data_IF_763728004881
#
_entry.id   IF_763728004881
#
_cell.length_a   1.000
_cell.length_b   1.000
_cell.length_c   1.000
_cell.angle_alpha   90.00
_cell.angle_beta   90.00
_cell.angle_gamma   90.00
#
_symmetry.space_group_name_H-M   'P 1'
#
loop_
_entity.id
_entity.type
_entity.pdbx_description
1 polymer ?
#
# COMPACT_ATOMS: atom_id res chain seq x y z
N UNK A 1 12.06 -14.14 -19.65
CA UNK A 1 11.03 -15.38 -19.69
C UNK A 1 10.65 -15.84 -18.85
N UNK A 2 8.88 -15.38 -18.76
CA UNK A 2 8.48 -16.30 -17.21
C UNK A 2 8.33 -17.72 -17.75
N UNK A 3 8.46 -18.22 -17.12
CA UNK A 3 8.32 -19.86 -16.83
C UNK A 3 6.47 -20.22 -16.79
N UNK A 4 5.98 -21.00 -17.85
CA UNK A 4 4.80 -21.19 -17.54
C UNK A 4 4.43 -21.37 -16.26
N UNK A 5 3.50 -20.67 -15.82
CA UNK A 5 2.76 -20.82 -14.60
C UNK A 5 2.08 -22.14 -14.89
N UNK A 6 1.64 -23.18 -13.55
CA UNK A 6 1.08 -24.17 -13.72
C UNK A 6 -0.54 -23.91 -13.83
N UNK A 7 -1.36 -24.48 -14.28
CA UNK A 7 -2.66 -23.73 -14.91
C UNK A 7 -3.67 -23.82 -14.12
N UNK A 8 -3.26 -24.71 -12.78
CA UNK A 8 -4.02 -24.13 -12.15
C UNK A 8 -3.94 -22.86 -10.89
N UNK A 9 -2.83 -22.49 -11.19
CA UNK A 9 -2.30 -20.99 -10.25
C UNK A 9 -2.54 -20.36 -11.26
N UNK A 10 -2.61 -20.68 -12.48
CA UNK A 10 -2.67 -19.21 -13.63
C UNK A 10 -4.30 -19.52 -13.46
N UNK A 11 -5.67 -20.52 -13.09
CA UNK A 11 -6.75 -20.15 -13.06
C UNK A 11 -7.11 -19.16 -11.80
N UNK A 12 -6.62 -19.53 -10.41
CA UNK A 12 -6.78 -19.09 -9.16
C UNK A 12 -6.33 -17.41 -9.54
N UNK A 13 -5.05 -17.28 -10.33
CA UNK A 13 -4.78 -15.38 -9.91
C UNK A 13 -6.03 -15.21 -10.86
N UNK A 14 -6.28 -15.39 -12.02
CA UNK A 14 -7.74 -15.30 -12.81
C UNK A 14 -8.88 -14.70 -11.95
N UNK A 15 -9.20 -15.76 -11.24
CA UNK A 15 -10.49 -16.15 -10.54
C UNK A 15 -10.71 -15.08 -9.69
N UNK A 16 -9.01 -14.79 -9.00
CA UNK A 16 -8.92 -13.38 -7.98
C UNK A 16 -8.86 -12.24 -8.38
N UNK A 17 -8.39 -11.61 -9.84
CA UNK A 17 -8.49 -10.75 -10.64
C UNK A 17 -10.02 -10.22 -10.87
N UNK A 18 -10.93 -11.39 -11.53
CA UNK A 18 -11.75 -11.17 -11.92
C UNK A 18 -13.06 -11.05 -10.36
N UNK A 19 -12.52 -11.27 -9.46
CA UNK A 19 -12.94 -10.94 -7.86
C UNK A 19 -12.82 -9.36 -7.59
N UNK A 20 -12.04 -9.05 -7.51
CA UNK A 20 -11.26 -8.07 -7.51
C UNK A 20 -12.18 -6.88 -8.43
N UNK A 21 -11.98 -7.03 -9.17
CA UNK A 21 -12.85 -6.47 -10.37
C UNK A 21 -14.71 -6.21 -10.02
N UNK A 22 -15.16 -7.22 -9.56
CA UNK A 22 -16.59 -7.64 -9.13
C UNK A 22 -16.16 -6.44 -7.57
N UNK A 23 -15.50 -5.83 -7.25
CA UNK A 23 -15.10 -5.41 -5.58
C UNK A 23 -15.18 -6.43 -5.04
N UNK A 24 -15.05 -7.84 -5.04
CA UNK A 24 -15.32 -8.81 -3.64
C UNK A 24 -14.20 -8.88 -3.14
N UNK A 25 -13.69 -8.90 -1.86
CA UNK A 25 -13.44 -8.72 -0.81
C UNK A 25 -12.25 -9.90 -0.59
N UNK A 26 -10.98 -9.61 -0.41
CA UNK A 26 -9.90 -10.44 -0.71
C UNK A 26 -9.42 -10.91 1.01
N UNK A 27 -8.87 -12.10 1.30
CA UNK A 27 -8.13 -12.66 2.49
C UNK A 27 -7.21 -12.71 2.11
N UNK A 28 -5.83 -12.31 3.08
CA UNK A 28 -4.72 -13.10 3.18
C UNK A 28 -4.43 -14.53 4.40
N UNK A 29 -4.05 -15.14 4.05
CA UNK A 29 -3.82 -16.45 4.92
C UNK A 29 -2.49 -16.51 5.16
N UNK A 30 -2.13 -17.36 6.44
CA UNK A 30 -0.39 -17.40 6.80
C UNK A 30 0.41 -17.82 5.43
N UNK A 31 1.43 -17.13 5.56
CA UNK A 31 2.04 -16.85 4.34
C UNK A 31 2.17 -16.18 3.29
N UNK A 32 1.26 -15.20 3.47
CA UNK A 32 0.79 -14.20 2.45
C UNK A 32 0.25 -14.75 1.26
N UNK A 33 -0.81 -15.86 1.43
CA UNK A 33 -1.71 -15.90 0.47
C UNK A 33 -2.65 -15.48 -0.10
N UNK A 34 -3.02 -14.88 -0.95
CA UNK A 34 -4.04 -14.18 -1.38
C UNK A 34 -5.29 -15.03 -1.83
N UNK A 35 -6.24 -14.69 -1.33
CA UNK A 35 -7.45 -15.45 -1.78
C UNK A 35 -8.91 -14.45 -1.44
N UNK A 36 -9.71 -15.11 -2.91
CA UNK A 36 -10.92 -14.27 -2.19
C UNK A 36 -11.79 -14.96 -0.94
N UNK A 37 -12.46 -14.01 -0.56
CA UNK A 37 -13.13 -14.25 1.22
C UNK A 37 -14.73 -14.74 0.39
N UNK A 38 -14.71 -16.15 1.12
CA UNK A 38 -16.01 -16.76 1.14
C UNK A 38 -17.02 -16.66 1.34
N UNK A 39 -17.03 -15.59 2.40
CA UNK A 39 -18.29 -14.99 3.24
C UNK A 39 -17.16 -13.23 3.89
N UNK A 40 -18.65 -12.30 3.54
CA UNK A 40 -18.24 -11.15 3.80
C UNK A 40 -18.02 -10.81 4.96
N UNK A 41 -17.79 -11.47 5.91
CA UNK A 41 -17.35 -11.03 7.77
C UNK A 41 -16.32 -11.10 8.27
N UNK A 42 -15.59 -9.85 8.78
CA UNK A 42 -14.42 -9.87 9.51
C UNK A 42 -13.68 -10.83 9.85
N UNK A 43 -12.54 -9.88 8.78
CA UNK A 43 -11.05 -9.11 8.87
C UNK A 43 -10.99 -8.73 7.74
N UNK A 44 -11.69 -7.74 7.18
CA UNK A 44 -11.79 -7.43 5.92
C UNK A 44 -10.42 -6.30 5.70
N UNK A 45 -9.59 -6.95 4.38
CA UNK A 45 -8.10 -5.75 4.29
C UNK A 45 -9.46 -5.23 3.04
N UNK A 46 -10.22 -4.23 3.95
CA UNK A 46 -10.91 -3.42 2.73
C UNK A 46 -10.24 -1.98 2.46
N UNK A 47 -9.79 -1.46 1.21
CA UNK A 47 -9.62 -0.23 0.67
C UNK A 47 -10.73 0.36 0.44
N UNK A 48 -11.09 1.31 1.40
CA UNK A 48 -12.21 2.35 0.87
C UNK A 48 -12.05 2.95 0.18
N UNK A 49 -12.24 2.96 -1.23
CA UNK A 49 -12.04 3.72 -2.56
C UNK A 49 -12.59 5.61 -2.13
N UNK A 50 -12.39 6.06 -2.56
CA UNK A 50 -12.50 7.50 -2.48
C UNK A 50 -14.19 7.81 -2.19
N UNK A 51 -14.88 7.46 -2.18
CA UNK A 51 -16.18 7.73 -2.66
C UNK A 51 -17.05 8.49 -1.75
N UNK A 52 -16.03 8.99 -1.17
CA UNK A 52 -16.57 10.55 0.65
C UNK A 52 -15.94 11.66 -0.22
N UNK A 53 -16.69 11.94 -0.94
CA UNK A 53 -16.21 13.53 -1.18
C UNK A 53 -17.35 14.69 -1.62
N UNK A 54 -18.47 14.06 -2.23
CA UNK A 54 -19.19 14.60 -2.88
C UNK A 54 -20.85 14.02 -2.39
N UNK A 55 -21.50 14.39 -1.85
CA UNK A 55 -22.95 13.95 -1.27
C UNK A 55 -23.53 14.97 -0.29
N UNK A 56 -24.36 15.65 -0.67
CA UNK A 56 -25.80 16.46 -0.33
C UNK A 56 -25.36 17.07 1.01
N UNK A 57 -25.16 19.12 0.39
CA UNK A 57 -26.18 20.08 2.04
C UNK A 57 -27.37 19.19 1.79
N UNK A 58 -28.04 18.55 3.37
CA UNK A 58 -29.65 18.56 3.74
C UNK A 58 -30.04 19.91 4.43
N UNK A 59 -31.06 19.79 4.23
CA UNK A 59 -31.42 21.42 4.80
C UNK A 59 -31.38 21.30 5.89
N UNK A 60 -31.11 22.76 6.93
CA UNK A 60 -31.16 23.37 8.14
C UNK A 60 -32.59 23.19 8.50
N UNK A 61 -32.80 22.20 9.69
CA UNK A 61 -33.96 22.48 10.70
C UNK A 61 -33.63 22.48 11.93
N UNK A 62 -33.95 23.77 12.13
CA UNK A 62 -33.75 24.41 13.58
C UNK A 62 -34.56 23.95 14.71
N UNK A 63 -33.55 23.90 15.50
CA UNK A 63 -34.10 24.38 17.45
C UNK A 63 -34.91 23.50 17.67
N UNK A 64 -34.62 22.65 19.03
CA UNK A 64 -35.53 22.71 20.43
C UNK A 64 -34.35 22.64 21.30
N UNK A 65 -34.74 23.81 22.06
CA UNK A 65 -34.36 24.18 23.62
C UNK A 65 -35.03 23.15 24.65
N UNK A 66 -34.30 22.79 25.24
CA UNK A 66 -35.19 22.03 26.58
C UNK A 66 -34.03 21.78 27.53
N UNK A 67 -34.26 22.24 28.95
CA UNK A 67 -33.36 22.13 30.01
C UNK A 67 -33.52 21.27 30.79
N UNK A 68 -32.03 20.84 31.77
CA UNK A 68 -32.48 20.15 33.23
C UNK A 68 -32.76 19.27 33.84
N UNK A 69 -31.11 18.32 34.52
CA UNK A 69 -30.74 17.71 35.80
C UNK A 69 -31.68 16.30 35.74
N UNK A 70 -30.70 15.54 36.10
CA UNK A 70 -31.30 14.25 37.44
C UNK A 70 -29.83 13.85 37.16
N UNK A 71 -29.27 14.01 38.65
CA UNK A 71 -28.63 12.20 39.09
C UNK A 71 -29.14 11.12 38.91
N UNK A 72 -28.43 9.73 39.28
CA UNK A 72 -28.07 9.08 39.66
C UNK A 72 -27.20 7.80 39.21
N UNK A 73 -26.44 7.09 39.88
CA UNK A 73 -25.45 6.43 39.72
C UNK A 73 -26.05 5.05 39.08
N UNK A 74 -24.57 4.52 38.91
CA UNK A 74 -24.42 2.91 38.80
C UNK A 74 -25.45 1.87 38.21
N UNK A 75 -24.31 1.65 37.13
CA UNK A 75 -23.96 0.03 36.60
C UNK A 75 -22.63 0.23 35.81
N UNK A 76 -22.04 -0.58 35.64
CA UNK A 76 -20.43 -0.78 35.20
C UNK A 76 -20.53 -1.12 33.80
N UNK A 77 -19.60 -0.12 33.40
CA UNK A 77 -19.26 -0.14 32.06
C UNK A 77 -17.62 -0.27 32.14
N UNK A 78 -17.00 -1.43 32.14
CA UNK A 78 -15.64 -1.86 31.92
C UNK A 78 -14.71 -0.78 31.23
N UNK A 79 -14.06 -0.12 32.39
CA UNK A 79 -12.84 0.88 31.98
C UNK A 79 -11.86 0.02 31.06
N UNK A 80 -11.29 0.73 29.83
CA UNK A 80 -9.97 0.41 29.51
C UNK A 80 -8.78 0.44 30.04
N UNK A 81 -8.46 -0.38 31.11
CA UNK A 81 -6.97 0.05 32.07
C UNK A 81 -6.25 -0.92 31.36
N UNK A 82 -5.04 -0.54 30.19
CA UNK A 82 -4.02 -0.65 30.04
C UNK A 82 -3.61 0.79 29.87
N UNK A 83 -2.56 1.49 31.00
CA UNK A 83 -1.95 2.59 30.78
C UNK A 83 -0.59 1.67 30.12
N UNK A 84 -0.70 2.18 28.64
CA UNK A 84 0.59 1.90 28.32
C UNK A 84 1.77 2.45 28.62
N UNK A 85 2.79 1.31 28.74
CA UNK A 85 3.79 2.25 29.31
C UNK A 85 4.30 2.67 28.10
N UNK A 86 5.66 3.92 27.95
CA UNK A 86 5.85 4.68 27.01
C UNK A 86 6.61 3.43 26.02
N UNK A 87 6.51 2.80 25.33
CA UNK A 87 7.02 2.20 24.60
C UNK A 87 7.00 2.63 23.36
N UNK A 88 8.39 3.31 22.58
CA UNK A 88 8.55 4.00 21.32
C UNK A 88 7.91 3.25 20.49
N UNK A 89 7.89 3.38 19.08
CA UNK A 89 7.14 2.67 17.65
C UNK A 89 8.01 1.49 17.58
N UNK A 90 9.31 1.22 18.03
CA UNK A 90 10.41 0.13 18.04
C UNK A 90 10.17 -0.93 18.51
N UNK A 91 9.98 -0.56 19.71
CA UNK A 91 9.28 -1.39 21.00
C UNK A 91 7.74 -1.73 20.60
N UNK A 92 7.02 -1.31 20.15
CA UNK A 92 5.40 -1.67 19.57
C UNK A 92 5.66 -2.85 18.92
N UNK A 93 6.51 -2.26 17.78
CA UNK A 93 7.12 -3.21 17.24
C UNK A 93 7.23 -4.47 17.11
N UNK A 94 8.58 -4.75 18.19
CA UNK A 94 9.22 -5.63 18.22
C UNK A 94 8.19 -6.85 19.15
N UNK A 95 7.12 -5.72 20.32
CA UNK A 95 6.08 -6.85 21.00
C UNK A 95 5.28 -7.56 20.07
N UNK A 96 5.40 -6.89 18.60
CA UNK A 96 4.24 -7.87 17.38
C UNK A 96 5.19 -9.23 16.62
N UNK A 97 6.49 -8.90 17.06
CA UNK A 97 7.00 -10.07 16.16
C UNK A 97 7.09 -11.47 16.31
N UNK A 98 6.46 -12.17 17.18
CA UNK A 98 5.85 -13.39 17.63
C UNK A 98 4.83 -13.72 16.42
N UNK A 99 4.03 -12.87 16.75
CA UNK A 99 2.62 -12.91 16.03
C UNK A 99 2.54 -12.88 14.41
N UNK A 100 3.99 -11.77 14.20
CA UNK A 100 4.51 -11.79 12.69
C UNK A 100 5.06 -12.85 12.60
N UNK A 101 5.97 -13.73 13.05
CA UNK A 101 7.00 -14.75 12.44
C UNK A 101 5.91 -15.82 12.27
N UNK A 102 4.45 -16.02 13.25
CA UNK A 102 3.63 -17.11 12.93
C UNK A 102 2.77 -17.03 11.52
N UNK A 103 2.76 -15.75 11.01
CA UNK A 103 1.81 -15.47 10.34
C UNK A 103 2.41 -15.29 8.91
N UNK A 104 3.98 -14.93 8.64
CA UNK A 104 4.84 -14.57 8.00
C UNK A 104 6.37 -15.58 8.09
N UNK A 105 6.35 -16.96 8.11
CA UNK A 105 7.49 -17.51 8.74
C UNK A 105 9.22 -16.78 8.43
N UNK A 106 9.91 -16.86 8.64
CA UNK A 106 11.13 -15.81 8.60
C UNK A 106 10.93 -14.66 8.46
N UNK A 107 10.09 -14.05 9.30
CA UNK A 107 9.93 -11.99 9.10
C UNK A 107 11.20 -12.02 10.39
N UNK A 108 11.75 -10.82 9.96
CA UNK A 108 12.71 -10.10 10.93
C UNK A 108 12.89 -8.91 10.78
N UNK A 109 12.35 -8.54 12.27
CA UNK A 109 12.80 -6.91 12.51
C UNK A 109 14.64 -6.99 12.78
N UNK A 110 15.10 -6.05 12.09
CA UNK A 110 15.93 -5.24 12.35
C UNK A 110 16.24 -3.77 12.33
N UNK A 111 17.11 -3.52 13.62
CA UNK A 111 17.64 -2.19 14.51
C UNK A 111 17.83 -1.33 13.28
N UNK A 112 17.60 0.14 13.41
CA UNK A 112 18.53 1.05 12.62
C UNK A 112 18.17 2.54 13.84
N UNK A 113 19.29 3.24 13.55
CA UNK A 113 18.69 4.53 14.32
C UNK A 113 17.60 5.23 14.28
N UNK A 114 17.02 4.96 13.14
CA UNK A 114 15.93 6.17 13.03
C UNK A 114 14.53 5.22 13.04
N UNK A 115 14.94 4.36 13.19
CA UNK A 115 13.40 2.88 13.07
C UNK A 115 13.62 1.53 12.87
N UNK A 116 12.75 0.77 12.32
CA UNK A 116 13.52 -0.68 12.36
C UNK A 116 13.10 -1.02 10.98
N UNK A 117 14.21 -1.76 10.46
CA UNK A 117 13.39 -2.96 8.75
C UNK A 117 13.18 -3.59 9.39
N UNK A 118 11.78 -4.04 8.37
CA UNK A 118 11.10 -5.54 8.51
C UNK A 118 11.24 -6.09 7.21
N UNK A 119 12.14 -7.12 7.32
CA UNK A 119 11.86 -7.97 6.33
C UNK A 119 11.24 -9.32 6.54
N UNK A 120 10.42 -9.79 5.48
CA UNK A 120 9.68 -10.95 5.26
C UNK A 120 9.16 -11.59 3.79
N UNK A 121 8.85 -12.72 3.87
CA UNK A 121 8.22 -13.67 2.57
C UNK A 121 7.14 -13.54 2.17
N UNK A 122 6.49 -13.49 1.44
CA UNK A 122 5.11 -13.79 0.85
C UNK A 122 4.94 -14.74 -0.04
N UNK A 123 4.47 -15.96 -0.23
CA UNK A 123 4.01 -16.98 -0.99
C UNK A 123 2.77 -15.74 -1.75
N UNK A 124 2.16 -15.50 -1.91
CA UNK A 124 1.15 -14.97 -2.43
C UNK A 124 -0.03 -15.40 -3.71
N UNK A 125 0.22 -16.80 -3.87
CA UNK A 125 -0.62 -17.68 -4.45
C UNK A 125 -0.07 -19.07 -4.21
N UNK A 126 -0.86 -19.87 -3.59
CA UNK A 126 -0.32 -21.05 -3.09
C UNK A 126 -0.15 -21.89 -4.64
N UNK A 127 0.75 -22.60 -4.45
CA UNK A 127 1.68 -23.44 -5.36
C UNK A 127 2.48 -22.32 -6.49
N UNK A 128 2.94 -21.26 -6.48
CA UNK A 128 3.57 -20.30 -7.46
C UNK A 128 4.80 -20.67 -7.10
N UNK A 129 5.59 -21.03 -7.86
CA UNK A 129 6.98 -21.43 -7.59
C UNK A 129 8.06 -20.07 -7.55
N UNK A 130 7.78 -19.41 -6.83
CA UNK A 130 8.57 -17.73 -6.51
C UNK A 130 7.63 -17.08 -5.12
N UNK A 131 8.47 -16.67 -4.42
CA UNK A 131 8.20 -15.99 -3.39
C UNK A 131 8.50 -14.15 -3.78
N UNK A 132 7.66 -13.61 -3.25
CA UNK A 132 8.16 -11.59 -2.56
C UNK A 132 8.63 -11.66 -1.37
N UNK A 133 9.87 -11.21 -1.52
CA UNK A 133 10.46 -10.41 -0.52
C UNK A 133 9.64 -8.96 -0.32
N UNK A 134 9.59 -8.78 0.92
CA UNK A 134 9.48 -6.86 1.19
C UNK A 134 10.01 -6.79 2.25
N UNK A 135 11.04 -5.51 1.76
CA UNK A 135 11.98 -4.98 2.66
C UNK A 135 11.42 -3.55 2.74
N UNK A 136 10.86 -3.06 4.23
CA UNK A 136 10.18 -2.14 5.24
C UNK A 136 10.82 -1.29 5.58
N UNK A 137 11.52 0.26 5.51
CA UNK A 137 11.79 0.82 6.37
C UNK A 137 10.78 1.48 7.80
N UNK A 138 10.45 1.18 8.61
CA UNK A 138 9.46 1.63 9.67
C UNK A 138 10.18 2.26 10.35
N UNK A 139 9.95 3.86 10.26
CA UNK A 139 10.32 5.03 11.22
C UNK A 139 10.36 5.06 12.57
N UNK A 140 10.69 5.30 13.50
CA UNK A 140 10.56 5.73 15.04
C UNK A 140 9.20 6.87 15.16
N UNK A 141 9.25 7.59 14.09
CA UNK A 141 8.20 8.76 14.45
C UNK A 141 7.37 8.34 13.49
N UNK A 142 5.82 9.07 14.48
CA UNK A 142 4.74 8.76 13.63
C UNK A 142 4.52 9.57 12.29
N UNK A 143 5.30 10.34 12.01
CA UNK A 143 5.43 12.00 11.63
C UNK A 143 5.47 11.77 9.48
N UNK A 144 6.41 10.15 9.66
CA UNK A 144 6.78 10.32 8.27
C UNK A 144 6.55 8.28 8.44
N UNK A 145 5.77 8.06 6.73
CA UNK A 145 4.84 6.80 6.53
C UNK A 145 6.07 6.29 6.37
N UNK A 146 5.70 4.72 6.38
CA UNK A 146 6.78 3.75 6.02
C UNK A 146 7.20 3.86 4.34
N UNK A 147 8.57 3.05 4.03
CA UNK A 147 8.93 3.01 2.37
C UNK A 147 8.86 1.66 2.84
N UNK A 148 8.58 1.02 1.57
CA UNK A 148 8.87 -0.67 1.64
C UNK A 148 9.21 -0.95 -0.03
N UNK A 149 9.67 -1.65 -0.29
CA UNK A 149 9.95 -2.33 -1.41
C UNK A 149 10.11 -3.51 -2.08
N UNK A 150 9.56 -4.47 -2.65
CA UNK A 150 9.06 -5.28 -3.21
C UNK A 150 9.85 -6.32 -4.29
N UNK A 151 10.27 -7.47 -4.36
CA UNK A 151 10.76 -8.36 -5.21
C UNK A 151 10.70 -9.65 -5.53
N UNK A 152 10.59 -10.12 -6.40
CA UNK A 152 10.73 -11.56 -6.95
C UNK A 152 11.66 -12.37 -6.48
N UNK A 153 11.88 -13.29 -5.62
CA UNK A 153 12.73 -14.19 -5.64
C UNK A 153 12.42 -15.59 -6.43
N UNK A 154 12.93 -16.22 -7.14
CA UNK A 154 12.88 -17.48 -7.92
C UNK A 154 13.96 -18.13 -8.30
N UNK A 155 14.30 -18.90 -7.51
CA UNK A 155 15.83 -19.80 -7.63
C UNK A 155 17.43 -18.71 -7.22
N UNK A 156 16.74 -17.77 -6.84
CA UNK A 156 17.79 -17.17 -5.70
C UNK A 156 17.70 -15.69 -7.36
N UNK A 157 17.22 -15.98 -8.17
CA UNK A 157 16.80 -14.63 -9.06
C UNK A 157 16.41 -13.43 -8.66
N UNK A 158 16.70 -12.44 -8.53
CA UNK A 158 15.78 -11.49 -7.39
C UNK A 158 15.66 -10.72 -8.63
N UNK A 159 14.39 -10.06 -8.50
CA UNK A 159 13.56 -8.72 -9.15
C UNK A 159 13.00 -8.13 -9.22
N UNK A 160 12.75 -6.59 -9.12
CA UNK A 160 12.25 -5.75 -8.53
C UNK A 160 10.54 -5.61 -8.92
N UNK A 161 9.57 -5.82 -8.12
CA UNK A 161 8.29 -5.51 -8.87
C UNK A 161 7.52 -4.33 -8.88
N UNK A 162 7.80 -4.04 -10.46
CA UNK A 162 6.74 -3.25 -10.59
C UNK A 162 6.94 -1.74 -10.45
N UNK A 163 7.18 -0.98 -12.01
CA UNK A 163 7.44 0.16 -12.35
C UNK A 163 6.00 1.01 -12.49
N UNK A 164 5.11 0.01 -12.86
CA UNK A 164 3.35 0.44 -12.98
C UNK A 164 2.47 0.24 -11.79
N UNK A 165 1.90 1.12 -11.93
CA UNK A 165 1.36 1.24 -10.49
C UNK A 165 1.82 0.98 -8.72
N UNK A 166 3.14 1.61 -8.96
CA UNK A 166 3.75 1.88 -7.86
C UNK A 166 3.70 3.71 -7.96
N UNK A 167 3.30 4.22 -6.97
CA UNK A 167 3.38 5.87 -7.19
C UNK A 167 4.06 6.35 -7.10
N UNK A 168 4.83 6.20 -5.61
CA UNK A 168 6.26 6.64 -5.29
C UNK A 168 7.46 7.06 -5.92
N UNK A 169 8.20 8.09 -6.11
CA UNK A 169 9.42 7.80 -6.99
C UNK A 169 10.69 7.10 -6.68
N UNK A 170 11.09 6.62 -5.50
CA UNK A 170 11.73 5.97 -4.73
C UNK A 170 11.42 4.00 -5.17
N UNK A 171 10.35 3.88 -5.38
CA UNK A 171 10.21 2.30 -6.01
C UNK A 171 9.30 1.77 -5.03
N UNK A 172 8.81 2.83 -3.96
CA UNK A 172 8.52 1.78 -3.09
C UNK A 172 7.03 1.66 -2.93
N UNK A 173 6.73 0.56 -2.69
CA UNK A 173 5.09 -0.14 -2.37
C UNK A 173 3.93 1.05 -2.13
N UNK A 174 3.13 1.22 -3.08
CA UNK A 174 2.08 1.82 -2.81
C UNK A 174 0.44 1.06 -2.28
N UNK A 175 0.80 -0.17 -1.63
CA UNK A 175 -0.69 -0.78 -1.03
C UNK A 175 -1.85 0.12 -0.46
N UNK A 176 -1.61 0.90 -0.06
CA UNK A 176 -2.65 1.91 0.85
C UNK A 176 -1.99 3.55 0.54
N UNK A 177 -3.47 4.30 1.71
CA UNK A 177 -3.28 5.27 1.63
C UNK A 177 -3.59 6.03 3.48
N UNK A 178 -2.77 6.46 3.86
CA UNK A 178 -2.70 6.17 5.56
C UNK A 178 -4.52 7.26 5.73
N UNK A 179 -4.48 8.25 5.12
CA UNK A 179 -5.19 9.19 5.13
C UNK A 179 -7.14 8.58 4.39
N UNK A 180 -7.10 8.34 3.04
CA UNK A 180 -7.80 7.80 2.30
C UNK A 180 -8.69 6.40 2.70
N UNK A 181 -8.34 5.11 2.66
CA UNK A 181 -8.84 4.09 3.44
C UNK A 181 -8.26 3.71 4.92
N UNK A 182 -7.35 4.67 4.94
CA UNK A 182 -6.74 3.58 6.75
C UNK A 182 -6.79 2.90 7.00
N UNK A 183 -6.56 1.39 6.29
CA UNK A 183 -6.45 0.69 6.02
C UNK A 183 -4.87 0.19 6.94
N UNK A 184 -4.01 0.86 7.50
CA UNK A 184 -3.03 1.23 8.04
C UNK A 184 -2.06 2.28 8.68
N UNK A 185 -1.73 2.22 9.50
CA UNK A 185 -0.88 3.35 10.61
C UNK A 185 0.18 3.58 11.01
N UNK A 186 1.22 4.25 10.86
CA UNK A 186 2.34 3.85 12.11
C UNK A 186 2.32 3.59 13.37
N UNK A 187 2.89 2.93 13.79
CA UNK A 187 2.57 1.76 15.32
C UNK A 187 1.26 0.52 14.72
N UNK A 188 0.40 0.39 13.95
CA UNK A 188 -0.30 -0.06 13.74
C UNK A 188 -0.38 -2.05 13.38
N UNK A 189 -0.62 -2.94 13.10
CA UNK A 189 -0.49 -4.00 13.10
C UNK A 189 0.51 -4.81 12.06
N UNK A 190 2.21 -5.32 12.26
CA UNK A 190 2.67 -5.04 10.89
C UNK A 190 1.94 -6.37 10.33
N UNK A 191 1.31 -7.28 11.11
CA UNK A 191 0.71 -8.13 9.59
C UNK A 191 0.01 -7.57 8.60
N UNK A 192 -0.67 -6.78 9.12
CA UNK A 192 -1.88 -5.59 8.14
C UNK A 192 -1.50 -5.40 7.44
N UNK A 193 0.06 -4.95 7.36
CA UNK A 193 0.56 -4.44 6.71
C UNK A 193 1.58 -5.12 5.66
N UNK A 194 1.88 -6.43 6.03
CA UNK A 194 2.29 -7.00 5.07
C UNK A 194 0.91 -7.85 4.29
N UNK A 195 -0.25 -8.53 4.78
CA UNK A 195 -1.33 -8.36 3.92
C UNK A 195 -1.98 -7.71 3.00
N UNK A 196 -1.44 -6.24 3.42
CA UNK A 196 -1.84 -5.28 2.56
C UNK A 196 -0.64 -5.43 0.89
N UNK A 197 0.39 -5.41 1.17
CA UNK A 197 2.06 -5.79 0.31
C UNK A 197 1.49 -6.52 -0.84
N UNK A 198 0.97 -8.03 0.16
CA UNK A 198 0.66 -9.33 -0.17
C UNK A 198 -0.14 -9.19 -1.19
N UNK A 199 -1.54 -8.35 -1.08
CA UNK A 199 -2.44 -8.35 -1.89
C UNK A 199 -2.37 -7.53 -2.93
N UNK A 200 -0.87 -5.98 -2.63
CA UNK A 200 -0.50 -5.30 -4.17
C UNK A 200 0.27 -6.41 -4.78
N UNK A 201 1.20 -7.31 -4.23
CA UNK A 201 2.07 -8.17 -5.25
C UNK A 201 1.12 -8.99 -6.12
N UNK A 202 0.17 -9.44 -5.22
CA UNK A 202 -0.94 -10.21 -6.38
C UNK A 202 -1.47 -9.55 -7.79
N UNK A 203 -1.83 -8.13 -7.24
CA UNK A 203 -2.34 -7.56 -8.48
C UNK A 203 -0.89 -7.00 -9.33
N UNK A 204 0.20 -7.37 -9.44
CA UNK A 204 1.22 -6.83 -9.95
C UNK A 204 1.72 -8.51 -10.06
N UNK A 205 1.40 -9.02 -9.86
CA UNK A 205 1.77 -11.03 -10.76
C UNK A 205 0.49 -10.95 -11.10
N UNK A 206 -0.75 -10.79 -11.45
CA UNK A 206 -2.09 -10.55 -12.71
C UNK A 206 -1.57 -9.80 -13.57
N UNK A 207 -1.40 -8.73 -13.08
CA UNK A 207 -0.63 -7.34 -14.18
C UNK A 207 0.47 -8.04 -15.24
N UNK A 208 1.57 -9.17 -14.66
CA UNK A 208 2.68 -9.47 -15.22
C UNK A 208 1.84 -10.53 -16.12
N UNK A 209 1.28 -11.29 -15.96
CA UNK A 209 -0.14 -12.80 -16.48
C UNK A 209 -0.98 -12.36 -17.87
N UNK A 210 -1.57 -11.11 -17.35
CA UNK A 210 -2.76 -11.28 -18.27
C UNK A 210 -2.50 -9.48 -18.30
N UNK A 211 -1.49 -9.13 -18.26
CA UNK A 211 -1.11 -7.84 -19.00
C UNK A 211 -1.83 -6.54 -18.57
N UNK A 212 -2.78 -6.69 -17.67
CA UNK A 212 -3.99 -6.22 -17.00
C UNK A 212 -4.32 -5.85 -15.21
N UNK A 213 -3.97 -4.62 -14.49
CA UNK A 213 -4.43 -4.81 -13.57
C UNK A 213 -5.58 -5.08 -12.70
N UNK A 214 -5.92 -5.99 -11.98
CA UNK A 214 -6.90 -6.38 -11.38
C UNK A 214 -7.86 -4.94 -10.19
N UNK A 215 -9.04 -5.14 -10.46
CA UNK A 215 -9.71 -4.27 -9.37
C UNK A 215 -9.30 -2.47 -9.91
N UNK A 216 -9.50 -1.84 -8.45
CA UNK A 216 -9.62 -0.25 -8.36
C UNK A 216 -8.14 -0.22 -8.21
N UNK A 217 -7.51 0.99 -9.13
CA UNK A 217 -6.02 0.82 -8.84
C UNK A 217 -6.52 3.09 -8.01
N UNK A 218 -5.28 3.05 -7.19
CA UNK A 218 -5.46 4.49 -7.08
C UNK A 218 -4.15 5.18 -7.49
N UNK A 219 -4.76 5.84 -8.64
CA UNK A 219 -3.88 6.55 -9.70
C UNK A 219 -4.01 8.05 -8.65
N UNK A 220 -2.01 8.50 -8.41
CA UNK A 220 -1.49 9.73 -8.51
C UNK A 220 -2.49 10.85 -8.39
N UNK A 221 -2.79 11.79 -7.59
CA UNK A 221 -3.74 13.15 -7.39
C UNK A 221 -2.77 13.99 -8.47
N UNK A 222 -3.62 15.19 -8.80
CA UNK A 222 -3.38 16.35 -9.52
C UNK A 222 -3.49 17.51 -8.73
N UNK A 223 -3.37 18.78 -9.11
CA UNK A 223 -2.86 19.56 -7.95
C UNK A 223 -5.12 19.93 -7.26
N UNK A 224 -5.72 19.55 -7.73
CA UNK A 224 -7.06 19.94 -7.52
C UNK A 224 -7.56 18.30 -6.54
N UNK A 225 -6.47 17.20 -6.88
CA UNK A 225 -6.47 15.99 -5.79
C UNK A 225 -7.39 15.01 -6.82
N UNK A 226 -7.62 15.13 -8.37
CA UNK A 226 -8.68 14.60 -9.44
C UNK A 226 -7.04 13.53 -9.05
N UNK A 227 -7.49 12.25 -9.89
CA UNK A 227 -6.54 11.33 -10.77
C UNK A 227 -5.46 11.92 -11.84
N UNK A 228 -4.28 12.06 -11.63
CA UNK A 228 -3.80 12.67 -12.62
C UNK A 228 -4.00 12.23 -14.24
N UNK A 229 -4.66 13.19 -15.29
CA UNK A 229 -4.20 12.42 -16.64
C UNK A 229 -2.99 12.00 -17.24
N UNK A 230 -1.90 12.33 -16.75
CA UNK A 230 -0.69 12.06 -17.31
C UNK A 230 -0.59 10.38 -16.31
N UNK A 231 -0.92 10.40 -15.53
CA UNK A 231 -0.99 8.79 -14.58
C UNK A 231 -1.50 8.07 -15.63
N UNK A 232 -2.92 8.44 -15.91
CA UNK A 232 -4.12 7.55 -16.17
C UNK A 232 -3.80 7.19 -17.57
N UNK A 233 -3.13 8.40 -18.56
CA UNK A 233 -2.47 7.78 -20.18
C UNK A 233 -1.25 6.76 -20.01
N UNK A 234 -0.28 6.65 -18.91
CA UNK A 234 1.06 6.51 -18.75
C UNK A 234 0.20 5.31 -18.43
N UNK A 235 -0.27 4.69 -17.67
CA UNK A 235 -0.15 3.83 -16.33
C UNK A 235 -1.70 3.01 -16.20
N UNK A 236 -2.67 3.26 -16.92
CA UNK A 236 -3.84 2.35 -17.49
C UNK A 236 -4.04 1.91 -19.01
N UNK A 237 -5.11 0.93 -18.78
CA UNK A 237 -5.24 0.04 -20.37
C UNK A 237 -6.61 0.32 -19.88
N UNK A 238 -7.04 0.19 -21.33
CA UNK A 238 -8.73 0.62 -21.39
C UNK A 238 -9.57 -0.14 -20.84
N UNK A 239 -9.34 -1.70 -20.73
CA UNK A 239 -10.15 -2.39 -20.01
C UNK A 239 -9.65 -2.45 -18.77
N UNK A 240 -9.06 -1.63 -17.56
CA UNK A 240 -9.02 -1.77 -16.74
C UNK A 240 -10.05 -0.72 -16.04
N UNK A 241 -10.40 -0.85 -14.73
CA UNK A 241 -11.63 -0.13 -14.17
C UNK A 241 -11.31 1.17 -13.82
N UNK A 242 -11.85 2.37 -13.85
CA UNK A 242 -11.08 3.89 -13.89
C UNK A 242 -11.14 4.48 -12.73
N UNK A 243 -10.00 4.99 -12.76
CA UNK A 243 -9.24 5.49 -11.16
C UNK A 243 -10.45 6.47 -10.53
N UNK A 244 -11.36 7.31 -11.69
CA UNK A 244 -12.42 8.53 -10.98
C UNK A 244 -13.49 8.10 -9.78
N UNK A 245 -13.91 6.84 -9.45
CA UNK A 245 -14.88 6.29 -8.41
C UNK A 245 -15.95 5.95 -9.63
N UNK A 246 -16.03 5.85 -11.10
CA UNK A 246 -16.73 4.73 -11.71
C UNK A 246 -16.59 3.66 -11.55
N UNK A 247 -17.92 2.84 -11.90
CA UNK A 247 -17.66 1.14 -12.45
C UNK A 247 -17.25 1.31 -13.65
N UNK A 248 -16.89 2.25 -14.58
CA UNK A 248 -16.82 1.94 -15.95
C UNK A 248 -15.28 1.45 -15.96
N UNK A 249 -14.51 0.78 -17.28
CA UNK A 249 -13.65 0.89 -17.66
C UNK A 249 -12.57 2.37 -18.06
N UNK A 250 -11.50 2.19 -18.02
CA UNK A 250 -10.57 3.24 -18.17
C UNK A 250 -11.21 3.57 -19.63
N UNK A 251 -10.84 2.73 -20.54
CA UNK A 251 -11.29 3.27 -22.34
C UNK A 251 -12.30 3.94 -22.51
N UNK A 252 -13.90 3.73 -21.53
CA UNK A 252 -14.92 4.26 -21.64
C UNK A 252 -15.25 5.16 -21.11
N UNK A 253 -14.33 5.32 -19.62
CA UNK A 253 -14.38 6.42 -18.91
C UNK A 253 -13.81 7.54 -19.03
N UNK A 254 -12.54 7.76 -18.80
CA UNK A 254 -12.16 9.11 -18.60
C UNK A 254 -11.02 9.06 -19.58
N UNK A 255 -10.64 8.15 -20.17
CA UNK A 255 -9.54 8.40 -21.65
C UNK A 255 -10.39 8.89 -22.60
N UNK A 256 -11.19 8.98 -23.34
CA UNK A 256 -11.79 9.91 -24.43
C UNK A 256 -11.84 11.59 -24.07
N UNK A 257 -11.97 11.64 -22.48
CA UNK A 257 -11.31 13.00 -22.07
C UNK A 257 -9.64 13.12 -22.15
N UNK A 258 -8.77 12.29 -21.22
CA UNK A 258 -7.50 12.12 -21.13
C UNK A 258 -7.06 12.85 -22.53
N UNK A 259 -7.44 11.83 -23.74
CA UNK A 259 -6.59 11.95 -25.28
C UNK A 259 -6.42 13.74 -25.78
N UNK A 260 -7.96 14.20 -24.93
CA UNK A 260 -7.56 15.89 -25.86
C UNK A 260 -7.04 17.15 -25.18
N UNK A 261 -6.48 16.43 -23.81
CA UNK A 261 -5.47 17.20 -23.12
C UNK A 261 -4.16 17.04 -23.60
N UNK A 262 -3.61 18.33 -24.06
CA UNK A 262 -2.20 18.67 -24.52
C UNK A 262 -0.95 17.71 -23.41
N UNK A 263 -0.84 16.31 -23.85
CA UNK A 263 0.23 15.56 -23.54
C UNK A 263 1.58 16.51 -22.97
N UNK A 264 2.04 17.35 -23.42
CA UNK A 264 3.17 18.40 -23.27
C UNK A 264 2.85 18.74 -21.91
N UNK A 265 1.67 18.99 -21.70
CA UNK A 265 1.23 20.36 -20.73
C UNK A 265 1.05 19.19 -19.42
N UNK A 266 0.05 18.22 -19.36
CA UNK A 266 -0.05 17.49 -18.34
C UNK A 266 0.95 16.67 -18.16
N UNK A 267 2.43 16.06 -19.11
CA UNK A 267 3.20 15.37 -18.64
C UNK A 267 4.70 16.78 -17.92
N UNK A 268 4.79 18.14 -18.30
CA UNK A 268 5.04 18.92 -17.46
C UNK A 268 4.34 19.43 -15.79
N UNK A 269 3.17 19.16 -15.96
CA UNK A 269 2.28 19.44 -14.87
C UNK A 269 3.21 18.07 -13.50
N UNK A 270 2.54 16.93 -14.20
CA UNK A 270 3.02 15.73 -13.34
C UNK A 270 4.22 16.33 -13.09
N UNK A 271 5.64 16.10 -14.17
CA UNK A 271 6.90 16.17 -13.36
C UNK A 271 6.92 17.35 -12.15
N UNK A 272 6.69 18.36 -12.99
CA UNK A 272 6.74 19.84 -11.84
C UNK A 272 6.60 19.12 -10.24
N UNK A 273 5.34 18.46 -10.17
CA UNK A 273 4.74 18.07 -8.74
C UNK A 273 5.56 17.02 -8.03
N UNK A 274 6.37 16.33 -9.08
CA UNK A 274 7.18 15.02 -8.86
C UNK A 274 8.70 15.32 -8.70
N UNK A 275 9.11 16.39 -8.46
CA UNK A 275 10.19 16.65 -8.51
C UNK A 275 11.09 16.71 -9.75
N UNK A 276 10.66 16.41 -10.97
CA UNK A 276 11.06 16.82 -12.43
C UNK A 276 11.06 14.96 -12.66
N UNK A 277 10.23 14.15 -11.65
CA UNK A 277 10.69 12.85 -12.16
C UNK A 277 9.09 12.27 -12.82
N UNK A 278 9.49 11.86 -14.02
CA UNK A 278 8.50 11.01 -14.74
C UNK A 278 7.99 9.60 -13.81
N UNK A 279 7.27 9.17 -14.46
CA UNK A 279 6.08 7.84 -14.39
C UNK A 279 7.59 6.93 -14.43
N UNK A 280 8.27 7.06 -15.53
CA UNK A 280 9.20 5.84 -15.95
C UNK A 280 10.32 5.92 -15.12
N UNK A 281 10.44 7.26 -14.20
CA UNK A 281 12.11 7.30 -13.60
C UNK A 281 12.04 6.82 -12.31
N UNK A 282 10.51 5.69 -11.65
CA UNK A 282 10.82 5.26 -10.60
C UNK A 282 11.22 4.01 -10.33
N UNK A 283 12.43 4.17 -9.89
CA UNK A 283 13.08 2.57 -9.20
C UNK A 283 13.78 2.59 -7.30
N UNK A 284 13.86 1.37 -7.20
CA UNK A 284 14.49 1.70 -5.84
C UNK A 284 15.92 2.14 -5.63
N UNK A 285 16.07 2.75 -4.64
CA UNK A 285 17.41 3.40 -4.19
C UNK A 285 18.16 1.74 -4.79
N UNK A 286 19.34 2.66 -5.16
CA UNK A 286 20.12 1.72 -5.89
C UNK A 286 20.98 0.85 -4.72
N UNK A 287 20.83 1.25 -3.64
CA UNK A 287 21.45 -0.07 -2.62
C UNK A 287 20.67 -0.72 -2.09
N UNK A 288 19.05 -0.53 -2.07
CA UNK A 288 18.50 -1.88 -1.57
C UNK A 288 18.34 -2.32 -2.96
N UNK A 289 18.59 -2.23 -4.28
CA UNK A 289 18.03 -3.28 -5.32
C UNK A 289 19.69 -3.90 -5.21
N UNK A 290 21.06 -3.38 -4.77
CA UNK A 290 21.97 -3.72 -4.70
C UNK A 290 22.36 -4.74 -3.17
N UNK A 291 21.62 -4.85 -2.42
CA UNK A 291 21.75 -5.83 -1.15
C UNK A 291 20.47 -6.83 -1.78
N UNK A 292 19.31 -6.60 -2.07
CA UNK A 292 18.72 -7.90 -2.43
C UNK A 292 19.12 -9.00 -3.35
N UNK A 293 20.18 -7.95 -4.55
CA UNK A 293 20.93 -8.99 -5.41
C UNK A 293 21.95 -9.78 -4.68
N UNK A 294 22.33 -9.40 -3.64
CA UNK A 294 23.27 -10.16 -3.07
C UNK A 294 22.59 -11.03 -2.03
N UNK A 295 21.95 -11.63 -1.77
CA UNK A 295 21.04 -12.65 -1.16
C UNK A 295 20.97 -12.17 0.12
N UNK A 296 21.11 -10.13 1.00
CA UNK A 296 21.52 -9.91 1.91
C UNK A 296 22.67 -10.49 2.76
N UNK A 297 23.63 -10.51 1.50
CA UNK A 297 24.85 -10.42 2.76
C UNK A 297 25.64 -8.90 3.06
N UNK A 298 25.36 -7.71 2.17
CA UNK A 298 25.42 -6.82 2.61
C UNK A 298 24.87 -6.10 4.05
N UNK A 299 25.38 -4.90 4.61
CA UNK A 299 24.72 -4.69 5.79
C UNK A 299 23.45 -3.59 5.11
N UNK A 300 22.12 -3.55 5.56
CA UNK A 300 21.35 -2.62 5.55
C UNK A 300 21.94 -1.71 4.99
N UNK A 301 21.37 -0.69 3.68
CA UNK A 301 21.66 1.06 4.22
C UNK A 301 20.81 1.52 5.43
N UNK A 302 21.61 2.69 5.85
CA UNK A 302 20.98 3.20 6.99
C UNK A 302 19.87 4.10 5.92
N UNK A 303 18.40 3.75 7.54
CA UNK A 303 17.58 4.42 6.64
C UNK A 303 17.25 5.78 5.92
N UNK A 304 18.16 6.62 6.76
CA UNK A 304 18.37 7.69 6.17
C UNK A 304 18.75 8.02 4.70
N UNK A 305 19.50 7.32 3.97
CA UNK A 305 20.19 7.05 3.04
C UNK A 305 19.14 6.51 1.96
N UNK A 306 18.24 5.95 2.11
CA UNK A 306 17.50 5.35 1.17
C UNK A 306 15.91 5.85 1.60
N UNK A 307 15.15 6.89 2.48
CA UNK A 307 14.09 7.49 2.68
C UNK A 307 14.18 9.13 2.60
N UNK A 308 13.84 9.53 1.86
CA UNK A 308 14.26 10.99 1.34
C UNK A 308 13.02 11.98 2.38
N UNK A 309 11.95 11.59 2.37
CA UNK A 309 10.89 12.14 3.31
C UNK A 309 11.40 12.26 5.10
N UNK A 310 12.19 11.31 5.58
CA UNK A 310 12.35 10.89 6.68
C UNK A 310 13.95 11.89 6.75
N UNK A 311 14.82 11.53 5.58
CA UNK A 311 16.09 12.50 6.02
C UNK A 311 15.32 14.46 5.84
N UNK A 312 14.37 14.37 4.76
CA UNK A 312 14.06 16.23 5.40
C UNK A 312 13.61 16.37 6.58
N UNK A 313 12.63 15.37 7.47
CA UNK A 313 12.12 15.61 8.66
C UNK A 313 13.42 15.56 10.05
N UNK A 314 14.45 14.68 9.41
CA UNK A 314 15.26 15.12 10.18
C UNK A 314 16.05 16.35 10.26
N UNK A 315 16.57 16.87 9.19
CA UNK A 315 17.02 18.37 8.73
C UNK A 315 16.35 19.37 9.48
N UNK A 316 14.68 19.34 9.31
CA UNK A 316 13.99 20.24 9.65
C UNK A 316 14.08 20.36 11.27
N UNK A 317 14.10 19.07 12.18
CA UNK A 317 14.27 18.82 13.42
C UNK A 317 15.13 19.58 13.81
N UNK A 318 16.90 19.63 13.35
CA UNK A 318 17.81 19.76 13.93
C UNK A 318 18.13 21.26 13.58
N UNK A 319 17.58 21.07 12.82
CA UNK A 319 17.88 23.22 11.84
C UNK A 319 17.11 24.14 12.99
N UNK A 320 15.88 23.38 13.61
CA UNK A 320 15.33 24.28 14.68
C UNK A 320 15.98 24.12 16.05
N UNK A 321 17.09 23.55 16.26
CA UNK A 321 17.63 23.32 17.79
C UNK A 321 18.72 24.37 17.44
#
# INVERSE_FOLDING_TARGET
MEASLADDVRAELQRIGDGLDARRPVRVKDGGIVILDPQPFSTTVQEKSNEQQQGAGGPAARSRQGSTRRQRSSDRSRAPRAESRIVGLAGNYAGQLENVQRAYPGATLIPDDYGVWLLARSRVVEGLGREAIFLIALPKTSAVEPRGWAFWDQDGHVEWIGPRHTNFPDGSVCAYHPTLDKAWSPGGDLRTLLDLYSVWVLRHLHLAVFDRWPGRQHAMPDDLGQSDPYYRLTQFKDTELCSCGSDRRYGECCRPHDLKLPFLSILHAFKRRNLGLGILDRAPPAEIAALIAQGGQKTLPPMLEVHSTLRAQVAEVSGNR
#
